data_IF_932827769495
#
_entry.id   IF_932827769495
#
_cell.length_a   1.000
_cell.length_b   1.000
_cell.length_c   1.000
_cell.angle_alpha   90.00
_cell.angle_beta   90.00
_cell.angle_gamma   90.00
#
_symmetry.space_group_name_H-M   'P 1'
#
loop_
_entity.id
_entity.type
_entity.pdbx_description
1 polymer ?
#
# COMPACT_ATOMS: atom_id res chain seq x y z
N UNK A 1 -6.32 -4.26 -2.86
CA UNK A 1 -6.72 -5.13 -3.69
C UNK A 1 -6.32 -4.85 -4.77
N UNK A 2 -5.76 -6.03 -6.17
CA UNK A 2 -5.38 -5.64 -7.02
C UNK A 2 -6.81 -5.52 -8.10
N UNK A 3 -6.60 -3.91 -9.06
CA UNK A 3 -7.46 -4.18 -10.05
C UNK A 3 -7.89 -4.97 -11.17
N UNK A 4 -8.97 -5.35 -11.10
CA UNK A 4 -9.79 -6.44 -11.91
C UNK A 4 -9.81 -8.12 -11.78
N UNK A 5 -9.18 -7.94 -10.71
CA UNK A 5 -9.02 -9.37 -10.18
C UNK A 5 -9.02 -9.85 -9.11
N UNK A 6 -9.82 -9.09 -8.52
CA UNK A 6 -10.43 -9.76 -6.94
C UNK A 6 -11.39 -10.64 -7.11
N UNK A 7 -11.05 -11.66 -5.92
CA UNK A 7 -11.69 -12.62 -5.86
C UNK A 7 -12.29 -13.32 -4.48
N UNK A 8 -13.18 -13.71 -3.77
CA UNK A 8 -13.36 -14.10 -2.81
C UNK A 8 -12.47 -14.98 -2.15
N UNK A 9 -12.35 -14.40 -1.26
CA UNK A 9 -11.14 -15.38 0.14
C UNK A 9 -11.10 -14.79 1.14
N UNK A 10 -9.66 -14.77 1.54
CA UNK A 10 -9.56 -14.41 3.14
C UNK A 10 -9.81 -12.98 3.74
N UNK A 11 -9.14 -12.36 2.52
CA UNK A 11 -9.18 -10.62 2.34
C UNK A 11 -10.97 -10.15 2.25
N UNK A 12 -11.86 -10.86 1.88
CA UNK A 12 -13.10 -10.54 1.88
C UNK A 12 -14.18 -11.23 2.52
N UNK A 13 -13.24 -12.21 3.54
CA UNK A 13 -14.41 -13.32 4.07
C UNK A 13 -15.71 -12.39 5.31
N UNK A 14 -15.14 -11.44 5.98
CA UNK A 14 -15.65 -10.63 6.51
C UNK A 14 -16.57 -9.83 6.16
N UNK A 15 -17.19 -10.14 4.44
CA UNK A 15 -18.36 -9.42 4.15
C UNK A 15 -19.05 -10.56 3.70
N UNK A 16 -18.78 -12.10 4.39
CA UNK A 16 -20.18 -13.26 3.96
C UNK A 16 -20.50 -13.09 2.51
N UNK A 17 -22.04 -13.42 2.70
CA UNK A 17 -22.50 -13.43 1.49
C UNK A 17 -22.14 -12.53 0.53
N UNK A 18 -21.91 -11.12 0.64
CA UNK A 18 -21.56 -9.95 -0.19
C UNK A 18 -20.21 -10.26 -1.04
N UNK A 19 -19.53 -11.05 -0.62
CA UNK A 19 -18.20 -11.17 -0.75
C UNK A 19 -17.70 -11.10 -2.54
N UNK A 20 -18.83 -11.89 -3.02
CA UNK A 20 -18.72 -12.00 -4.69
C UNK A 20 -19.10 -11.19 -5.01
N UNK A 21 -20.21 -10.13 -4.92
CA UNK A 21 -21.05 -9.28 -5.32
C UNK A 21 -19.86 -7.92 -5.00
N UNK A 22 -19.31 -8.27 -4.32
CA UNK A 22 -18.27 -6.77 -3.73
C UNK A 22 -17.05 -6.79 -4.63
N UNK A 23 -16.54 -8.33 -4.71
CA UNK A 23 -15.15 -8.13 -5.54
C UNK A 23 -15.84 -7.84 -7.40
N UNK A 24 -17.17 -8.41 -8.02
CA UNK A 24 -17.53 -8.09 -9.19
C UNK A 24 -17.35 -6.64 -9.64
N UNK A 25 -17.96 -5.41 -8.17
CA UNK A 25 -18.56 -4.26 -8.75
C UNK A 25 -16.51 -3.87 -8.38
N UNK A 26 -15.99 -3.85 -7.51
CA UNK A 26 -14.71 -3.97 -7.28
C UNK A 26 -13.76 -4.04 -8.34
N UNK A 27 -13.77 -4.87 -9.52
CA UNK A 27 -13.26 -5.57 -10.49
C UNK A 27 -13.49 -4.32 -11.73
N UNK A 28 -14.75 -4.01 -11.84
CA UNK A 28 -15.73 -3.29 -12.51
C UNK A 28 -15.30 -1.81 -12.90
N UNK A 29 -15.48 -1.47 -11.30
CA UNK A 29 -14.63 0.19 -11.12
C UNK A 29 -13.52 0.36 -11.09
N UNK A 30 -12.26 -1.06 -11.55
CA UNK A 30 -10.71 -0.91 -11.69
C UNK A 30 -10.31 -1.57 -12.83
N UNK A 31 -11.27 -2.04 -13.58
CA UNK A 31 -11.01 -2.40 -14.91
C UNK A 31 -10.12 -2.22 -15.93
N UNK A 32 -9.95 -0.60 -15.91
CA UNK A 32 -9.29 0.72 -16.37
C UNK A 32 -7.64 0.42 -15.78
N UNK A 33 -7.55 0.68 -14.89
CA UNK A 33 -6.14 0.39 -13.86
C UNK A 33 -5.32 -0.35 -14.19
N UNK A 34 -4.17 -0.33 -14.19
CA UNK A 34 -3.02 -1.25 -14.88
C UNK A 34 -3.05 -2.21 -13.42
N UNK A 35 -2.85 -3.44 -13.71
CA UNK A 35 -3.03 -4.71 -13.13
C UNK A 35 -1.95 -4.64 -11.81
N UNK A 36 -0.89 -3.96 -12.19
CA UNK A 36 0.26 -4.07 -11.49
C UNK A 36 0.22 -2.91 -9.99
N UNK A 37 -0.70 -2.12 -9.91
CA UNK A 37 -1.11 -1.61 -8.89
C UNK A 37 -1.63 -2.26 -8.07
N UNK A 38 -1.59 -1.43 -6.24
CA UNK A 38 -2.73 -2.12 -5.14
C UNK A 38 -3.08 -0.89 -4.57
N UNK A 39 -4.69 -0.75 -5.31
CA UNK A 39 -5.53 -0.27 -4.51
C UNK A 39 -6.28 -0.31 -3.36
N UNK A 40 -6.43 0.71 -2.27
CA UNK A 40 -6.57 0.94 -0.59
C UNK A 40 -8.26 1.22 -1.31
N UNK A 41 -9.06 -0.08 -0.08
CA UNK A 41 -10.54 0.20 -0.55
C UNK A 41 -11.09 0.04 1.41
N UNK A 42 -11.73 1.20 1.61
CA UNK A 42 -12.14 1.58 2.61
C UNK A 42 -13.76 0.86 2.37
N UNK A 43 -14.03 -0.17 3.66
CA UNK A 43 -15.17 -0.61 3.53
C UNK A 43 -16.09 -0.15 4.36
N UNK A 44 -17.41 0.07 5.02
CA UNK A 44 -17.97 0.14 5.80
C UNK A 44 -19.51 -0.76 5.61
N UNK A 45 -19.67 -1.51 7.53
CA UNK A 45 -20.55 -2.20 7.41
C UNK A 45 -21.71 -1.92 8.31
N UNK A 46 -22.59 -1.74 8.00
CA UNK A 46 -23.88 -1.47 9.27
C UNK A 46 -24.84 -2.80 9.67
N UNK A 47 -25.10 -2.56 11.00
CA UNK A 47 -25.92 -3.31 11.48
C UNK A 47 -26.75 -4.04 11.00
N UNK A 48 -27.08 -4.05 9.59
CA UNK A 48 -28.12 -4.41 9.00
C UNK A 48 -27.48 -5.82 7.53
N UNK A 49 -25.92 -5.24 8.51
CA UNK A 49 -25.11 -6.13 7.09
C UNK A 49 -25.29 -5.57 5.49
N UNK A 50 -25.08 -4.49 5.55
CA UNK A 50 -25.71 -3.95 4.49
C UNK A 50 -23.78 -3.15 4.03
N UNK A 51 -23.15 -3.21 2.89
CA UNK A 51 -22.09 -2.51 2.97
C UNK A 51 -22.22 -1.64 1.95
N UNK A 52 -20.93 -0.52 2.31
CA UNK A 52 -20.29 0.38 1.49
C UNK A 52 -19.04 0.52 0.89
N UNK A 53 -18.88 0.60 -0.19
CA UNK A 53 -17.19 0.57 -0.23
C UNK A 53 -16.85 1.98 -1.11
N UNK A 54 -15.38 2.15 -1.06
CA UNK A 54 -14.41 3.11 -1.70
C UNK A 54 -13.41 3.14 -2.13
N UNK A 55 -12.88 3.40 -3.24
CA UNK A 55 -11.40 3.24 -3.73
C UNK A 55 -10.94 4.32 -3.37
N UNK A 56 -9.61 4.24 -2.52
CA UNK A 56 -9.30 5.75 -2.46
C UNK A 56 -7.61 5.53 -3.22
N UNK A 57 -7.41 5.00 -3.84
CA UNK A 57 -6.27 5.29 -4.74
C UNK A 57 -5.24 3.85 -4.61
N UNK A 58 -4.06 4.13 -5.18
CA UNK A 58 -3.10 3.22 -4.99
C UNK A 58 -2.67 3.64 -3.60
N UNK A 59 -2.06 2.76 -3.09
CA UNK A 59 -1.26 3.02 -1.28
C UNK A 59 0.05 3.86 -1.83
N UNK A 60 -0.47 4.71 -0.45
CA UNK A 60 0.49 5.96 -0.38
C UNK A 60 1.91 5.46 -0.54
N UNK A 61 2.31 4.00 0.39
CA UNK A 61 3.62 3.66 0.95
C UNK A 61 4.11 3.19 -0.50
N UNK A 62 3.08 2.86 -1.34
CA UNK A 62 3.62 2.46 -2.85
C UNK A 62 4.21 3.38 -3.45
N UNK A 63 3.19 4.12 -3.73
CA UNK A 63 3.57 5.96 -4.63
C UNK A 63 4.78 5.80 -3.89
N UNK A 64 5.51 6.22 -2.60
CA UNK A 64 6.80 6.31 -1.99
C UNK A 64 7.49 5.83 -2.63
N UNK A 65 7.51 4.31 -2.12
CA UNK A 65 8.53 3.13 -2.86
C UNK A 65 9.12 3.64 -4.08
N UNK A 66 7.89 3.40 -5.29
CA UNK A 66 8.41 3.77 -6.19
C UNK A 66 8.71 4.85 -6.73
N UNK A 67 8.49 6.31 -6.16
CA UNK A 67 9.28 7.82 -6.45
C UNK A 67 10.88 7.57 -5.81
N UNK A 68 10.71 6.94 -4.84
CA UNK A 68 12.38 6.58 -3.81
C UNK A 68 13.23 5.99 -4.62
N UNK A 69 12.98 4.59 -4.74
CA UNK A 69 13.40 3.69 -5.80
C UNK A 69 14.65 3.22 -4.87
N UNK A 70 16.08 3.33 -5.78
CA UNK A 70 16.68 2.85 -4.96
C UNK A 70 17.69 3.69 -4.41
N UNK A 71 17.28 4.71 -4.67
CA UNK A 71 17.90 6.52 -4.08
C UNK A 71 17.38 6.02 -2.21
N UNK A 72 16.53 5.43 -1.86
CA UNK A 72 15.94 5.59 -0.38
C UNK A 72 15.77 6.99 0.23
N UNK A 73 15.33 8.46 -0.77
CA UNK A 73 15.29 9.11 -0.62
C UNK A 73 14.34 9.58 -1.59
N UNK A 74 13.35 10.49 -1.45
CA UNK A 74 12.14 11.33 -2.27
C UNK A 74 12.03 12.69 -2.14
N UNK A 75 12.05 13.50 -3.06
CA UNK A 75 12.22 14.84 -3.86
C UNK A 75 10.92 15.70 -3.52
N UNK A 76 11.06 17.05 -2.94
CA UNK A 76 9.54 17.56 -2.37
C UNK A 76 8.32 17.75 -3.57
N UNK A 77 9.13 17.76 -5.33
CA UNK A 77 8.47 17.34 -6.15
C UNK A 77 7.35 16.28 -6.71
N UNK A 78 8.37 15.03 -5.97
CA UNK A 78 7.82 13.75 -5.81
C UNK A 78 6.70 13.35 -4.40
N UNK A 79 6.76 13.86 -3.12
CA UNK A 79 6.04 14.45 -2.33
C UNK A 79 4.90 15.46 -3.23
N UNK A 80 4.79 16.74 -3.46
CA UNK A 80 3.83 17.25 -3.97
C UNK A 80 3.15 16.24 -4.99
N UNK A 81 3.53 15.62 -6.08
CA UNK A 81 3.11 15.12 -7.14
C UNK A 81 2.15 13.53 -6.21
N UNK A 82 2.38 13.20 -5.36
CA UNK A 82 1.75 12.22 -4.68
C UNK A 82 0.97 12.35 -3.86
N UNK A 83 1.13 13.78 -3.16
CA UNK A 83 -0.04 14.70 -2.56
C UNK A 83 -0.92 15.17 -3.45
N UNK A 84 -0.95 15.67 -4.49
CA UNK A 84 -2.08 15.84 -4.93
C UNK A 84 -2.92 14.46 -5.55
N UNK A 85 -2.27 13.87 -5.89
CA UNK A 85 -2.73 12.49 -6.08
C UNK A 85 -3.76 11.66 -5.05
N UNK A 86 -3.22 12.34 -3.78
CA UNK A 86 -3.78 11.94 -2.38
C UNK A 86 -4.81 12.86 -1.48
N UNK A 87 -4.44 13.99 -2.35
CA UNK A 87 -5.66 15.09 -1.70
C UNK A 87 -7.21 14.43 -1.51
N UNK A 88 -7.81 14.03 -2.57
CA UNK A 88 -9.29 13.54 -2.89
C UNK A 88 -9.41 12.69 -1.42
N UNK A 89 -8.89 11.94 -1.25
CA UNK A 89 -8.79 10.58 -0.19
C UNK A 89 -8.35 10.96 0.68
N UNK A 90 -7.99 11.84 1.29
CA UNK A 90 -6.91 12.54 2.37
C UNK A 90 -8.14 13.47 3.11
N UNK A 91 -8.37 13.59 5.02
CA UNK A 91 -8.92 14.04 5.59
C UNK A 91 -8.69 15.86 5.42
N UNK A 92 -8.05 15.86 4.41
CA UNK A 92 -8.16 18.02 4.03
C UNK A 92 -8.52 18.16 2.91
N UNK A 93 -8.33 19.60 2.51
CA UNK A 93 -8.22 20.23 1.25
C UNK A 93 -7.14 21.19 0.88
N UNK A 94 -6.07 21.12 1.77
CA UNK A 94 -5.26 21.77 1.74
C UNK A 94 -3.67 21.07 1.10
N UNK A 95 -3.68 21.71 0.38
CA UNK A 95 -2.30 20.47 -0.06
C UNK A 95 -1.03 20.35 0.32
N UNK A 96 -0.62 21.65 1.07
CA UNK A 96 0.50 21.69 1.96
C UNK A 96 0.68 20.56 3.16
N UNK A 97 -1.34 20.76 3.74
CA UNK A 97 -1.25 19.57 4.84
C UNK A 97 -1.14 18.44 4.05
N UNK A 98 -1.79 17.77 2.72
CA UNK A 98 -1.64 16.54 2.18
C UNK A 98 -0.06 16.41 2.07
N UNK A 99 0.92 17.71 1.53
CA UNK A 99 2.41 17.12 1.45
C UNK A 99 3.12 16.48 2.66
N UNK A 100 2.67 17.52 3.79
CA UNK A 100 2.81 17.02 5.35
C UNK A 100 2.42 15.60 5.99
N UNK A 101 1.33 15.12 5.18
CA UNK A 101 0.99 13.91 5.57
C UNK A 101 1.74 12.57 4.77
N UNK A 102 1.89 13.50 3.55
CA UNK A 102 2.73 12.06 2.62
C UNK A 102 4.01 11.88 2.99
N UNK A 103 4.99 13.51 3.70
CA UNK A 103 6.25 13.58 4.07
C UNK A 103 6.65 12.88 5.25
N UNK A 104 5.15 12.95 6.24
CA UNK A 104 5.62 12.02 7.48
C UNK A 104 5.29 10.37 7.11
N UNK A 105 4.38 9.78 6.48
CA UNK A 105 4.51 8.71 5.80
C UNK A 105 5.48 8.15 5.19
N UNK A 106 6.26 9.06 4.07
CA UNK A 106 7.56 8.59 3.28
C UNK A 106 8.56 8.25 4.63
N UNK A 107 8.87 9.41 5.74
CA UNK A 107 9.87 9.01 6.77
C UNK A 107 9.63 7.86 7.56
N UNK A 108 8.53 7.36 7.83
CA UNK A 108 8.59 6.17 8.52
C UNK A 108 8.68 5.12 7.26
N UNK A 109 8.20 5.01 6.10
CA UNK A 109 8.38 4.24 5.31
C UNK A 109 10.28 3.70 4.76
N UNK A 110 10.68 4.69 4.69
CA UNK A 110 12.13 4.75 4.32
C UNK A 110 13.15 4.72 5.44
N UNK A 111 12.50 4.72 6.60
CA UNK A 111 13.20 4.38 8.22
C UNK A 111 13.34 2.82 8.07
N UNK A 112 12.32 2.26 8.19
CA UNK A 112 11.70 1.10 8.04
C UNK A 112 12.62 0.16 7.21
N UNK A 113 12.51 0.31 5.74
CA UNK A 113 13.71 0.36 4.88
C UNK A 113 14.90 0.35 4.93
N UNK A 114 15.45 1.38 5.56
CA UNK A 114 16.95 1.53 6.07
C UNK A 114 17.36 0.63 7.11
N UNK A 115 16.34 0.31 7.90
CA UNK A 115 16.40 -0.40 8.87
C UNK A 115 16.69 -1.88 9.06
N UNK A 116 15.81 -2.01 8.18
CA UNK A 116 15.90 -3.92 7.62
C UNK A 116 16.54 -4.07 6.63
N UNK A 117 17.12 -3.24 6.08
CA UNK A 117 18.69 -2.86 5.13
C UNK A 117 19.91 -3.40 5.72
N UNK A 118 19.92 -2.67 7.03
CA UNK A 118 20.98 -2.66 8.00
C UNK A 118 20.78 -4.13 8.60
N UNK A 119 20.15 -3.96 9.14
CA UNK A 119 19.20 -5.66 9.71
C UNK A 119 20.09 -6.97 8.68
N UNK A 120 19.70 -6.97 7.60
CA UNK A 120 20.07 -7.82 6.71
C UNK A 120 21.66 -7.82 6.32
N UNK A 121 22.16 -6.53 6.70
CA UNK A 121 23.53 -6.24 5.79
C UNK A 121 24.57 -6.90 7.43
N UNK A 122 23.57 -6.57 8.23
CA UNK A 122 24.50 -7.20 9.98
C UNK A 122 24.71 -8.53 9.74
N UNK A 123 23.40 -9.55 9.25
CA UNK A 123 23.11 -10.37 9.66
C UNK A 123 23.24 -11.54 8.49
N UNK A 124 23.99 -10.52 7.01
CA UNK A 124 24.84 -11.32 6.30
C UNK A 124 26.26 -11.18 6.34
N UNK A 125 26.93 -10.31 7.43
CA UNK A 125 28.31 -10.50 7.97
C UNK A 125 28.58 -11.45 9.04
N UNK A 126 27.48 -11.87 9.71
CA UNK A 126 27.43 -13.11 10.63
C UNK A 126 28.01 -14.16 10.37
N UNK A 127 28.86 -14.85 10.42
CA UNK A 127 29.42 -15.99 10.57
C UNK A 127 28.05 -17.25 11.04
N UNK A 128 27.72 -17.05 11.43
CA UNK A 128 26.59 -17.99 11.88
C UNK A 128 25.40 -18.35 10.88
N UNK A 129 25.27 -17.03 10.12
CA UNK A 129 24.24 -17.74 8.69
C UNK A 129 25.29 -18.08 7.75
N UNK A 130 26.39 -18.30 7.42
CA UNK A 130 26.83 -19.25 6.79
C UNK A 130 26.75 -20.93 7.09
N UNK A 131 26.76 -20.98 8.27
CA UNK A 131 26.54 -22.03 8.95
C UNK A 131 25.31 -22.17 8.88
N UNK A 132 24.64 -21.91 9.25
CA UNK A 132 22.90 -22.10 9.02
C UNK A 132 22.32 -22.60 7.83
N UNK A 133 22.77 -21.80 6.77
CA UNK A 133 22.82 -22.53 5.06
C UNK A 133 23.32 -23.23 4.61
N UNK A 134 24.86 -23.66 5.43
CA UNK A 134 25.58 -24.64 4.86
C UNK A 134 24.96 -26.47 5.72
N UNK A 135 23.97 -26.28 6.44
CA UNK A 135 23.40 -27.16 6.96
C UNK A 135 22.19 -28.06 6.66
N UNK A 136 21.68 -26.72 5.44
CA UNK A 136 20.53 -27.12 4.73
C UNK A 136 20.50 -27.28 2.89
N UNK A 137 21.60 -27.54 3.15
CA UNK A 137 22.46 -27.77 1.52
C UNK A 137 22.97 -29.23 1.85
#
# INVERSE_FOLDING_TARGET
MPPGQARPGQKTAFLDKNAMKFCQAFNQQTKELESSKILNVKIMINDKKEYQFTIQGQITSELIKKASGEKKTISEEEIEKIAQEKLPHLNTDDLEKAKKIVAETGAYVLAIFVLLYLFLKVFKESKTFRLVVSIFT
#
